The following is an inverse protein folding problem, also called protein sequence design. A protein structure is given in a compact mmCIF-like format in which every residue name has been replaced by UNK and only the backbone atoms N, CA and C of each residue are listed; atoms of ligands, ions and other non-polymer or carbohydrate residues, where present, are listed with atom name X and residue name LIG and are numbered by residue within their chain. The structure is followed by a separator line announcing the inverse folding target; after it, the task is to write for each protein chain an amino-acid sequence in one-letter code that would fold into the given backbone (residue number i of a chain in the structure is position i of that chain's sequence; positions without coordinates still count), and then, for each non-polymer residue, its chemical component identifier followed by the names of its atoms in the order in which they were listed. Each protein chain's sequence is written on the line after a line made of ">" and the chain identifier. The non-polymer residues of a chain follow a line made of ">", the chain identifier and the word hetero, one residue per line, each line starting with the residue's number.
data_IF_009232783762
#
_entry.id   IF_009232783762
#
_cell.length_a   1.000
_cell.length_b   1.000
_cell.length_c   1.000
_cell.angle_alpha   90.00
_cell.angle_beta   90.00
_cell.angle_gamma   90.00
#
_symmetry.space_group_name_H-M   'P 1'
#
loop_
_entity.id
_entity.type
_entity.pdbx_description
1 polymer ?
#
# COMPACT_ATOMS: atom_id res chain seq x y z
N UNK A 1 -17.01 -19.40 15.79
CA UNK A 1 -16.84 -18.18 14.45
C UNK A 1 -16.48 -17.12 14.82
N UNK A 2 -16.97 -16.60 15.55
CA UNK A 2 -16.93 -15.21 16.03
C UNK A 2 -15.45 -15.00 16.69
N UNK A 3 -15.11 -15.98 17.54
CA UNK A 3 -13.65 -15.72 17.99
C UNK A 3 -12.56 -16.07 16.94
N UNK A 4 -12.81 -16.14 15.96
CA UNK A 4 -11.64 -16.61 14.94
C UNK A 4 -11.84 -15.17 13.92
N UNK A 5 -12.63 -14.98 13.95
CA UNK A 5 -13.07 -13.51 13.09
C UNK A 5 -12.31 -12.31 13.70
N UNK A 6 -12.42 -12.33 15.01
CA UNK A 6 -11.72 -11.13 15.77
C UNK A 6 -10.19 -11.29 16.09
N UNK A 7 -9.84 -12.40 16.02
CA UNK A 7 -8.37 -12.86 16.01
C UNK A 7 -7.44 -11.86 14.22
N UNK A 8 -8.24 -11.95 13.34
CA UNK A 8 -7.67 -11.52 12.07
C UNK A 8 -7.98 -9.93 11.90
N UNK A 9 -9.19 -9.45 12.41
CA UNK A 9 -9.08 -7.63 12.70
C UNK A 9 -7.89 -7.65 13.56
N UNK A 10 -7.27 -8.64 14.60
CA UNK A 10 -6.95 -7.22 16.07
C UNK A 10 -6.26 -6.67 15.97
N UNK A 11 -5.13 -6.80 14.83
CA UNK A 11 -4.39 -5.63 14.60
C UNK A 11 -5.20 -3.94 14.05
N UNK A 12 -5.72 -4.19 13.34
CA UNK A 12 -7.13 -2.64 13.22
C UNK A 12 -7.62 -2.28 14.54
N UNK A 13 -8.56 -3.10 15.05
CA UNK A 13 -9.20 -3.20 16.51
C UNK A 13 -7.93 -2.26 17.47
N UNK A 14 -6.92 -3.15 17.43
CA UNK A 14 -6.10 -2.24 18.47
C UNK A 14 -4.98 -0.78 18.38
N UNK A 15 -5.34 -0.85 16.90
CA UNK A 15 -5.28 0.79 16.67
C UNK A 15 -6.00 1.73 16.19
N UNK A 16 -7.79 1.11 16.40
CA UNK A 16 -8.95 1.70 16.53
C UNK A 16 -9.22 2.57 18.04
N UNK A 17 -9.58 1.45 18.97
CA UNK A 17 -9.77 1.40 20.50
C UNK A 17 -9.18 2.68 21.18
N UNK A 18 -7.52 3.37 20.68
CA UNK A 18 -7.27 4.01 21.95
C UNK A 18 -7.88 5.61 20.92
N UNK A 19 -8.17 5.62 19.70
CA UNK A 19 -9.09 6.95 19.36
C UNK A 19 -10.44 7.70 19.65
N UNK A 20 -10.73 6.25 20.12
CA UNK A 20 -12.01 6.60 21.37
C UNK A 20 -13.22 7.24 20.10
N UNK A 21 -13.66 7.01 18.74
CA UNK A 21 -14.26 7.71 17.76
C UNK A 21 -15.11 6.78 17.57
N UNK A 22 -15.51 5.90 18.69
CA UNK A 22 -17.03 5.65 18.53
C UNK A 22 -18.17 5.60 19.10
N UNK A 23 -18.64 6.60 17.93
CA UNK A 23 -20.33 6.75 17.76
C UNK A 23 -21.10 5.45 17.85
N UNK A 24 -21.60 4.90 18.94
CA UNK A 24 -23.07 3.44 18.16
C UNK A 24 -23.76 4.29 17.10
N UNK A 25 -24.17 3.67 16.56
CA UNK A 25 -24.96 3.97 15.19
C UNK A 25 -24.62 4.79 14.28
N UNK A 26 -23.59 5.24 13.75
CA UNK A 26 -23.27 5.65 12.34
C UNK A 26 -21.99 5.28 11.76
N UNK A 27 -22.49 4.46 11.16
CA UNK A 27 -21.72 3.85 9.91
C UNK A 27 -20.95 4.72 9.60
N UNK A 28 -19.38 4.80 9.18
CA UNK A 28 -18.47 5.45 8.62
C UNK A 28 -19.01 5.72 7.19
N UNK A 29 -19.51 7.30 6.78
CA UNK A 29 -19.51 7.00 5.04
C UNK A 29 -18.27 6.51 4.15
N UNK A 30 -18.69 6.31 3.15
CA UNK A 30 -17.32 5.51 2.28
C UNK A 30 -16.63 6.65 1.67
N UNK A 31 -16.92 7.83 1.88
CA UNK A 31 -15.72 9.45 2.01
C UNK A 31 -14.47 9.15 3.01
N UNK A 32 -15.29 8.07 3.95
CA UNK A 32 -14.73 8.25 5.11
C UNK A 32 -13.32 6.80 4.88
N UNK A 33 -13.10 6.37 4.02
CA UNK A 33 -11.87 5.16 3.58
C UNK A 33 -11.27 5.97 2.94
N UNK A 34 -9.63 5.63 3.18
CA UNK A 34 -8.29 6.21 2.30
C UNK A 34 -7.92 4.69 1.88
N UNK A 35 -7.36 4.54 0.98
CA UNK A 35 -6.39 3.21 0.77
C UNK A 35 -5.38 4.04 -0.08
N UNK A 36 -4.14 4.21 0.94
CA UNK A 36 -2.77 4.12 0.61
C UNK A 36 -2.43 2.79 0.34
N UNK A 37 -1.97 3.08 -1.54
CA UNK A 37 -1.53 1.75 -1.98
C UNK A 37 -0.04 1.92 -2.80
N UNK A 38 0.76 0.79 -3.33
CA UNK A 38 1.90 1.29 -3.68
C UNK A 38 2.37 -0.14 -3.62
N UNK A 39 4.31 -0.34 -3.82
CA UNK A 39 5.04 -1.21 -3.89
C UNK A 39 5.59 -1.21 -2.56
N UNK A 40 5.08 -2.29 -1.57
CA UNK A 40 6.14 -2.64 -0.60
C UNK A 40 7.26 -1.89 -0.17
N UNK A 41 8.06 -1.16 1.19
CA UNK A 41 8.98 -0.53 0.68
C UNK A 41 9.17 0.63 0.00
N UNK A 42 8.35 1.30 -0.31
CA UNK A 42 7.91 2.52 -1.05
C UNK A 42 7.90 3.93 0.02
N UNK A 43 7.47 3.44 1.56
CA UNK A 43 6.68 4.32 2.16
C UNK A 43 5.44 4.34 2.70
N UNK A 44 4.41 3.15 2.40
CA UNK A 44 3.25 2.84 2.22
C UNK A 44 2.40 2.86 4.13
N UNK A 45 3.79 2.39 4.89
CA UNK A 45 3.31 2.28 6.46
C UNK A 45 3.54 4.02 6.86
N UNK A 46 4.76 4.71 6.57
CA UNK A 46 4.89 5.68 7.08
C UNK A 46 3.73 6.52 6.87
N UNK A 47 3.57 6.74 5.07
CA UNK A 47 2.40 7.36 4.99
C UNK A 47 0.73 7.00 5.18
N UNK A 48 0.63 5.97 5.18
CA UNK A 48 -1.07 5.48 6.55
C UNK A 48 -0.52 6.17 7.78
N UNK A 49 0.08 5.85 8.32
CA UNK A 49 0.66 6.71 9.61
C UNK A 49 0.80 7.93 9.70
N UNK A 50 1.05 9.10 8.65
CA UNK A 50 0.75 9.63 8.73
C UNK A 50 -0.29 10.89 8.47
N UNK A 51 -1.51 9.87 7.94
CA UNK A 51 -2.60 10.34 7.57
C UNK A 51 -3.86 9.74 8.78
N UNK A 52 -3.31 8.74 9.18
CA UNK A 52 -4.08 8.37 10.34
C UNK A 52 -3.88 9.14 11.81
N UNK A 53 -3.07 9.55 11.60
CA UNK A 53 -2.51 10.77 12.55
C UNK A 53 -3.43 12.19 12.62
N UNK A 54 -4.26 12.23 11.51
CA UNK A 54 -5.11 13.98 11.31
C UNK A 54 -5.89 13.69 12.46
N UNK A 55 -6.56 14.61 12.38
CA UNK A 55 -7.87 14.94 13.60
C UNK A 55 -8.89 14.21 12.69
N UNK A 56 -9.76 13.36 13.14
CA UNK A 56 -10.41 12.60 13.26
C UNK A 56 -10.63 11.30 11.88
N UNK A 57 -9.07 10.70 11.87
CA UNK A 57 -8.79 10.06 10.96
C UNK A 57 -8.13 8.63 12.09
N UNK A 58 -7.77 7.28 11.14
CA UNK A 58 -7.14 6.63 11.90
C UNK A 58 -6.62 5.66 10.73
N UNK A 59 -5.60 4.82 11.12
CA UNK A 59 -4.43 3.96 10.27
C UNK A 59 -5.30 2.32 10.78
N UNK A 60 -5.45 1.68 10.29
CA UNK A 60 -5.82 0.73 10.27
C UNK A 60 -4.78 -0.09 10.19
N UNK A 61 -3.87 0.10 9.88
CA UNK A 61 -2.81 -0.75 9.13
C UNK A 61 -3.14 -2.04 7.96
N UNK A 62 -2.22 -2.81 7.94
CA UNK A 62 -2.65 -3.64 6.41
C UNK A 62 -3.88 -4.76 7.09
N UNK A 63 -5.28 -4.31 6.35
CA UNK A 63 -6.39 -5.51 6.72
C UNK A 63 -6.14 -7.28 6.27
N UNK A 64 -5.43 -7.75 7.65
CA UNK A 64 -5.12 -9.59 7.20
C UNK A 64 -6.34 -10.10 6.08
N UNK A 65 -7.81 -9.72 6.66
CA UNK A 65 -8.71 -10.86 6.17
C UNK A 65 -8.06 -10.03 4.74
N UNK A 66 -8.17 -8.84 4.45
CA UNK A 66 -8.14 -8.18 3.13
C UNK A 66 -6.81 -8.61 2.53
N UNK A 67 -5.48 -8.71 3.22
CA UNK A 67 -4.35 -9.01 2.27
C UNK A 67 -4.59 -10.47 1.96
N UNK A 68 -5.38 -11.43 2.93
CA UNK A 68 -5.77 -12.78 2.59
C UNK A 68 -6.64 -13.16 1.55
N UNK A 69 -7.50 -12.37 1.27
CA UNK A 69 -8.37 -12.66 -0.17
C UNK A 69 -7.60 -11.97 -0.91
N UNK A 70 -6.71 -10.97 -1.45
CA UNK A 70 -7.20 -10.32 -2.70
C UNK A 70 -6.16 -11.38 -3.41
N UNK A 71 -5.03 -12.30 -3.40
CA UNK A 71 -4.84 -13.14 -4.23
C UNK A 71 -5.63 -13.84 -5.16
N UNK A 72 -6.69 -14.15 -4.31
CA UNK A 72 -8.59 -14.84 -4.96
C UNK A 72 -9.20 -14.01 -5.85
N UNK A 73 -9.29 -12.72 -5.01
CA UNK A 73 -10.25 -11.91 -5.63
C UNK A 73 -9.69 -11.13 -6.92
N UNK A 74 -8.10 -10.79 -7.34
CA UNK A 74 -7.74 -10.62 -8.64
C UNK A 74 -8.17 -10.92 -9.61
N UNK A 75 -8.61 -10.33 -10.60
CA UNK A 75 -9.03 -10.43 -11.70
C UNK A 75 -10.46 -11.33 -11.72
N UNK A 76 -10.99 -11.43 -10.73
CA UNK A 76 -12.40 -11.82 -10.55
C UNK A 76 -13.47 -11.07 -10.94
N UNK A 77 -14.23 -11.15 -11.57
CA UNK A 77 -15.68 -10.85 -11.61
C UNK A 77 -16.30 -10.43 -9.95
N UNK A 78 -16.75 -9.82 -9.87
CA UNK A 78 -17.32 -9.32 -8.77
C UNK A 78 -16.43 -8.76 -7.24
N UNK A 79 -15.73 -8.80 -7.31
CA UNK A 79 -14.32 -8.62 -6.54
C UNK A 79 -14.85 -7.24 -5.39
N UNK A 80 -15.32 -6.56 -6.27
CA UNK A 80 -15.77 -5.21 -4.89
C UNK A 80 -17.34 -5.71 -4.36
N UNK A 81 -17.73 -6.87 -4.33
CA UNK A 81 -18.87 -7.19 -3.53
C UNK A 81 -18.15 -7.76 -2.18
N UNK A 82 -17.16 -8.47 -2.24
CA UNK A 82 -16.24 -9.21 -1.36
C UNK A 82 -15.11 -8.60 -0.29
N UNK A 83 -14.67 -6.95 -1.24
CA UNK A 83 -13.98 -6.52 -0.58
C UNK A 83 -14.96 -5.77 0.20
N UNK A 84 -16.16 -5.24 -0.26
CA UNK A 84 -16.79 -4.54 0.51
C UNK A 84 -17.20 -5.55 1.83
N UNK A 85 -17.75 -6.94 1.78
CA UNK A 85 -18.20 -7.68 2.62
C UNK A 85 -17.03 -7.66 3.78
N UNK A 86 -15.36 -7.80 3.26
CA UNK A 86 -14.45 -7.42 4.75
C UNK A 86 -14.59 -6.28 5.18
N UNK A 87 -14.43 -5.04 4.29
CA UNK A 87 -14.08 -3.92 5.08
C UNK A 87 -15.46 -3.24 5.71
N UNK A 88 -16.80 -3.86 5.55
CA UNK A 88 -17.71 -3.12 6.13
C UNK A 88 -18.07 -3.65 7.67
N UNK A 89 -17.41 -5.62 7.86
CA UNK A 89 -17.44 -6.11 8.89
C UNK A 89 -16.12 -4.99 9.90
N UNK A 90 -14.92 -4.40 9.92
CA UNK A 90 -14.68 -3.16 10.90
C UNK A 90 -15.62 -2.45 10.60
N UNK A 91 -16.04 -1.70 9.80
CA UNK A 91 -17.23 -0.82 9.98
C UNK A 91 -18.59 -0.48 11.18
N UNK A 92 -19.35 -2.28 11.05
CA UNK A 92 -20.04 -2.65 11.55
C UNK A 92 -20.01 -2.45 12.70
N UNK A 93 -18.33 -2.97 13.29
CA UNK A 93 -18.21 -3.05 14.91
C UNK A 93 -17.94 -1.87 15.27
N UNK A 94 -18.92 -0.47 14.55
CA UNK A 94 -19.02 0.71 14.98
C UNK A 94 -17.74 1.43 15.38
N UNK A 95 -16.48 0.52 15.61
CA UNK A 95 -15.35 1.28 16.11
C UNK A 95 -14.78 2.71 15.30
N UNK A 96 -15.07 2.41 13.51
CA UNK A 96 -14.68 3.47 13.09
C UNK A 96 -15.46 4.41 12.33
N UNK A 97 -16.59 4.48 13.04
CA UNK A 97 -18.19 5.50 13.15
C UNK A 97 -17.60 6.67 13.49
N UNK A 98 -17.71 7.73 12.81
CA UNK A 98 -16.86 9.41 13.12
C UNK A 98 -15.71 9.21 12.85
N UNK A 99 -14.72 7.77 12.12
CA UNK A 99 -13.60 8.64 11.69
C UNK A 99 -13.29 7.70 9.91
N UNK A 100 -12.19 8.42 9.73
CA UNK A 100 -11.96 8.17 8.25
C UNK A 100 -11.40 7.24 8.74
N UNK A 101 -10.82 5.98 7.99
CA UNK A 101 -10.24 4.47 8.08
C UNK A 101 -9.18 4.73 6.95
N UNK A 102 -7.75 4.86 7.64
CA UNK A 102 -6.71 4.51 6.42
C UNK A 102 -6.54 3.65 6.56
N UNK A 103 -6.75 2.97 5.23
CA UNK A 103 -6.07 0.94 4.97
C UNK A 103 -4.68 1.34 4.18
N UNK A 104 -3.57 0.09 4.16
CA UNK A 104 -2.71 0.51 3.41
C UNK A 104 -2.07 -0.88 3.54
N UNK A 105 -2.90 -1.94 2.95
CA UNK A 105 -2.06 -2.91 2.33
C UNK A 105 -1.92 -2.95 0.95
N UNK A 106 -0.72 -3.48 0.70
CA UNK A 106 -0.04 -2.89 -0.71
C UNK A 106 -0.27 -3.74 -1.97
N UNK A 107 -1.11 -4.82 -1.62
CA UNK A 107 -1.42 -5.40 -2.51
C UNK A 107 -3.25 -4.88 -3.38
N UNK A 108 -3.86 -4.21 -2.63
CA UNK A 108 -4.77 -3.51 -2.56
C UNK A 108 -4.42 -2.60 -3.83
N UNK A 109 -3.51 -2.26 -4.70
CA UNK A 109 -2.72 -1.94 -5.76
C UNK A 109 -3.45 -2.65 -6.58
N UNK A 110 -3.37 -3.90 -6.94
CA UNK A 110 -3.61 -5.01 -7.80
C UNK A 110 -5.85 -5.30 -8.28
N UNK A 111 -6.22 -4.63 -6.88
CA UNK A 111 -8.04 -4.35 -7.19
C UNK A 111 -7.78 -3.59 -6.54
N UNK A 112 -7.56 -2.56 -7.02
CA UNK A 112 -7.50 -1.06 -6.61
C UNK A 112 -9.18 -0.30 -7.51
N UNK A 113 -9.43 -0.89 -8.59
CA UNK A 113 -10.24 -0.42 -9.54
C UNK A 113 -11.89 -1.32 -8.73
N UNK A 114 -11.48 -2.44 -8.62
CA UNK A 114 -12.73 -3.13 -7.24
C UNK A 114 -13.35 -2.13 -5.88
N UNK A 115 -11.90 -1.72 -5.38
CA UNK A 115 -12.03 -1.10 -4.18
C UNK A 115 -12.79 -0.15 -4.38
N UNK A 116 -12.71 0.74 -5.10
CA UNK A 116 -12.87 1.65 -5.35
C UNK A 116 -14.44 1.48 -6.03
N UNK A 117 -14.67 0.04 -6.65
CA UNK A 117 -15.97 -0.18 -6.89
C UNK A 117 -16.84 -0.07 -5.68
N UNK A 118 -15.91 -0.78 -4.81
CA UNK A 118 -16.70 -1.02 -3.78
C UNK A 118 -17.30 -0.25 -2.84
N UNK A 119 -16.77 0.90 -3.00
CA UNK A 119 -16.80 2.20 -2.55
C UNK A 119 -16.27 3.45 -3.14
N UNK A 120 -17.12 4.16 -3.90
CA UNK A 120 -16.87 4.83 -4.83
C UNK A 120 -16.47 5.95 -4.20
N UNK A 121 -17.27 6.74 -3.03
CA UNK A 121 -16.55 7.88 -2.28
C UNK A 121 -14.78 7.83 -1.68
N UNK A 122 -14.67 6.68 -1.53
CA UNK A 122 -13.21 6.23 -0.93
C UNK A 122 -12.32 7.21 -1.84
N UNK A 123 -11.12 7.78 -0.98
CA UNK A 123 -10.12 8.16 -1.94
C UNK A 123 -8.64 7.20 -2.02
N UNK A 124 -7.90 7.52 -3.21
CA UNK A 124 -6.66 6.45 -3.28
C UNK A 124 -5.81 7.28 -2.61
N UNK A 125 -4.34 6.91 -2.12
CA UNK A 125 -3.18 7.48 -2.06
C UNK A 125 -2.48 6.87 -2.86
N UNK A 126 -1.47 7.22 -3.59
CA UNK A 126 -0.21 6.16 -3.94
C UNK A 126 1.23 6.59 -3.60
N UNK A 127 1.48 6.22 -3.07
CA UNK A 127 2.90 6.86 -2.59
C UNK A 127 4.49 5.55 -3.88
N UNK A 128 4.57 6.34 -4.40
CA UNK A 128 5.44 5.86 -5.36
C UNK A 128 6.81 6.59 -4.92
N UNK A 129 8.21 5.51 -5.28
CA UNK A 129 9.46 5.73 -4.99
C UNK A 129 10.70 5.12 -5.70
N UNK A 130 11.70 5.81 -5.81
CA UNK A 130 12.60 5.74 -6.85
C UNK A 130 12.88 3.81 -6.82
N UNK A 131 12.72 2.92 -7.54
CA UNK A 131 12.45 1.28 -7.50
C UNK A 131 14.04 1.00 -7.05
N UNK A 132 15.12 1.51 -7.70
CA UNK A 132 16.22 1.21 -7.14
C UNK A 132 16.63 0.89 -5.57
N UNK A 133 15.93 2.12 -4.77
CA UNK A 133 15.99 2.18 -3.39
C UNK A 133 14.86 1.11 -2.98
N UNK A 134 13.86 0.81 -3.38
CA UNK A 134 13.24 -0.07 -3.28
C UNK A 134 13.65 -1.17 -3.00
N UNK A 135 14.14 -1.65 -4.22
CA UNK A 135 15.09 -2.87 -4.46
C UNK A 135 16.29 -3.23 -3.32
N UNK A 136 16.86 -2.47 -3.45
CA UNK A 136 17.98 -2.21 -1.54
C UNK A 136 17.04 -2.70 -0.54
N UNK A 137 16.15 -2.09 0.11
CA UNK A 137 15.04 -2.68 1.20
C UNK A 137 14.45 -3.85 0.84
N UNK A 138 14.04 -4.24 -0.46
CA UNK A 138 13.65 -6.25 -0.79
C UNK A 138 14.61 -6.85 -0.75
N UNK A 139 15.66 -7.14 -1.32
CA UNK A 139 16.92 -7.48 -1.02
C UNK A 139 17.46 -7.82 0.49
N UNK A 140 17.54 -6.99 1.19
CA UNK A 140 18.04 -6.74 2.85
C UNK A 140 16.67 -7.40 3.23
N UNK A 141 15.47 -7.65 2.95
CA UNK A 141 14.57 -8.17 3.86
C UNK A 141 14.50 -9.89 3.16
N UNK A 142 14.77 -10.11 2.05
CA UNK A 142 14.81 -11.36 1.49
C UNK A 142 13.50 -11.84 1.33
N UNK A 143 12.38 -11.12 1.06
CA UNK A 143 11.01 -11.55 1.09
C UNK A 143 11.13 -12.35 -0.37
N UNK A 144 11.84 -12.11 -1.74
CA UNK A 144 11.54 -12.64 -2.63
C UNK A 144 12.81 -13.69 -3.02
N UNK A 145 13.49 -14.10 -1.89
CA UNK A 145 14.10 -15.94 -2.05
C UNK A 145 13.14 -16.49 -2.49
N UNK A 146 14.05 -18.04 -3.28
CA UNK A 146 13.09 -18.76 -3.89
C UNK A 146 12.07 -19.55 -2.37
N UNK A 147 12.81 -19.67 -1.50
CA UNK A 147 12.28 -20.23 -0.21
C UNK A 147 11.40 -19.48 0.75
N UNK A 148 10.59 -18.47 -0.04
CA UNK A 148 9.99 -17.54 1.10
C UNK A 148 8.89 -17.18 0.35
N UNK A 149 8.53 -17.98 -0.94
CA UNK A 149 7.13 -17.55 -1.70
C UNK A 149 6.30 -17.95 -0.86
N UNK A 150 5.47 -16.78 -0.57
CA UNK A 150 4.47 -16.83 0.01
C UNK A 150 4.09 -16.19 1.34
N UNK A 151 5.34 -16.02 2.16
CA UNK A 151 5.66 -15.60 3.31
C UNK A 151 5.65 -13.82 3.35
N UNK A 152 5.11 -13.26 4.09
CA UNK A 152 5.84 -11.74 4.50
C UNK A 152 6.14 -11.51 5.41
N UNK A 153 7.02 -10.12 6.00
CA UNK A 153 7.57 -10.04 7.42
C UNK A 153 6.88 -10.40 8.52
N UNK A 154 5.56 -9.51 8.29
CA UNK A 154 4.63 -9.45 8.89
C UNK A 154 3.84 -10.76 9.52
N UNK A 155 4.05 -11.80 9.07
CA UNK A 155 3.24 -13.00 9.09
C UNK A 155 1.99 -12.97 8.87
N UNK A 156 1.45 -11.82 8.31
CA UNK A 156 0.12 -11.91 7.80
C UNK A 156 -0.38 -12.70 7.00
N UNK A 157 -1.28 -13.28 6.97
CA UNK A 157 -2.15 -14.81 5.96
C UNK A 157 -1.86 -13.93 4.92
N UNK A 158 -1.49 -15.03 3.85
CA UNK A 158 -1.05 -14.25 2.57
C UNK A 158 -2.22 -15.40 1.66
N UNK A 159 -2.57 -15.15 0.97
CA UNK A 159 -3.63 -16.27 0.18
C UNK A 159 -2.95 -17.24 -0.70
N UNK A 160 -3.37 -18.35 -0.96
CA UNK A 160 -3.03 -19.65 -1.35
C UNK A 160 -2.30 -19.23 -2.77
N UNK A 161 -2.49 -18.34 -3.45
CA UNK A 161 -1.52 -18.23 -4.82
C UNK A 161 -0.44 -16.85 -4.19
N UNK A 162 0.60 -17.36 -3.75
CA UNK A 162 1.47 -16.66 -3.61
C UNK A 162 1.74 -16.01 -4.75
N UNK A 163 2.77 -14.59 -4.70
CA UNK A 163 2.62 -14.35 -5.95
C UNK A 163 2.10 -13.88 -6.93
N UNK A 164 0.43 -13.95 -6.94
CA UNK A 164 -0.62 -14.13 -7.50
C UNK A 164 -0.30 -12.57 -8.89
N UNK A 165 0.97 -12.14 -8.35
CA UNK A 165 1.08 -10.62 -9.55
C UNK A 165 2.17 -10.93 -10.13
N UNK A 166 3.04 -12.05 -10.15
CA UNK A 166 3.67 -12.21 -11.43
C UNK A 166 2.73 -12.61 -12.46
N UNK A 167 3.00 -12.10 -14.00
CA UNK A 167 2.61 -12.41 -15.27
C UNK A 167 2.62 -14.08 -15.37
N UNK A 168 1.27 -14.96 -15.57
CA UNK A 168 1.60 -16.53 -15.70
C UNK A 168 2.55 -16.87 -16.98
N UNK A 169 2.16 -16.16 -17.82
CA UNK A 169 3.08 -16.39 -18.82
C UNK A 169 4.77 -16.39 -18.78
N UNK A 170 5.21 -15.06 -17.64
CA UNK A 170 6.52 -15.18 -17.38
C UNK A 170 6.71 -15.83 -16.04
N UNK A 171 6.02 -16.99 -15.21
CA UNK A 171 6.40 -16.92 -13.97
C UNK A 171 7.27 -18.38 -14.33
N UNK A 172 8.25 -18.98 -15.00
CA UNK A 172 9.00 -19.65 -15.48
C UNK A 172 10.16 -18.98 -15.83
N UNK A 173 10.33 -17.72 -15.76
CA UNK A 173 11.56 -16.44 -16.04
C UNK A 173 11.44 -16.03 -14.77
N UNK A 174 10.48 -15.18 -13.79
CA UNK A 174 10.50 -15.13 -12.53
C UNK A 174 11.30 -15.74 -11.62
N UNK A 175 10.99 -17.21 -11.65
CA UNK A 175 11.26 -18.81 -10.90
C UNK A 175 12.77 -18.79 -10.93
N UNK A 176 13.49 -18.35 -12.30
CA UNK A 176 14.97 -18.42 -12.27
C UNK A 176 15.48 -17.20 -12.82
N UNK A 177 14.99 -15.99 -12.18
CA UNK A 177 15.29 -14.73 -12.07
C UNK A 177 16.27 -14.57 -10.66
N UNK A 178 17.49 -13.23 -10.80
CA UNK A 178 17.85 -12.90 -9.70
C UNK A 178 16.92 -12.32 -8.49
N UNK A 179 17.57 -12.42 -7.58
CA UNK A 179 16.92 -12.02 -6.25
C UNK A 179 16.97 -9.99 -6.92
N UNK A 180 17.81 -9.47 -7.57
CA UNK A 180 17.31 -8.40 -7.87
C UNK A 180 16.04 -7.80 -8.61
N UNK A 181 16.64 -8.69 -10.02
CA UNK A 181 15.10 -8.90 -11.08
C UNK A 181 13.77 -9.16 -10.56
N UNK A 182 13.92 -10.13 -9.76
CA UNK A 182 12.66 -10.43 -8.97
C UNK A 182 11.93 -9.42 -7.91
N UNK A 183 12.79 -8.35 -7.71
CA UNK A 183 12.46 -7.30 -6.66
C UNK A 183 12.20 -5.90 -7.77
N UNK A 184 13.01 -5.55 -8.59
CA UNK A 184 12.51 -5.18 -9.69
C UNK A 184 11.18 -5.46 -10.42
N UNK A 185 10.96 -6.72 -10.44
CA UNK A 185 9.72 -7.20 -11.26
C UNK A 185 8.12 -6.78 -9.86
N UNK A 186 8.97 -7.25 -8.83
CA UNK A 186 7.69 -7.00 -7.95
C UNK A 186 7.37 -4.94 -7.86
N UNK A 187 8.26 -4.30 -8.03
CA UNK A 187 8.64 -2.89 -7.57
C UNK A 187 7.23 -2.43 -9.03
N UNK A 188 7.57 -2.36 -10.16
CA UNK A 188 7.35 -2.72 -11.17
C UNK A 188 5.45 -2.75 -11.60
N UNK A 189 5.35 -4.02 -10.94
CA UNK A 189 4.09 -4.54 -10.73
C UNK A 189 2.99 -3.85 -9.52
N UNK A 190 3.37 -3.43 -8.40
CA UNK A 190 3.12 -2.96 -7.53
C UNK A 190 2.37 -1.55 -7.89
N UNK A 191 3.34 -0.89 -8.37
CA UNK A 191 3.36 0.41 -9.39
C UNK A 191 2.67 0.78 -10.38
N UNK A 192 2.79 -0.21 -11.27
CA UNK A 192 1.91 -0.09 -12.74
C UNK A 192 0.03 -0.61 -12.10
N UNK A 193 -0.28 -1.57 -10.89
CA UNK A 193 -1.53 -1.48 -10.93
C UNK A 193 -1.89 -0.56 -9.50
N UNK A 194 -1.42 0.21 -9.07
CA UNK A 194 -1.45 1.33 -8.17
C UNK A 194 -1.72 2.58 -9.22
N UNK A 195 -0.99 2.88 -10.51
CA UNK A 195 -1.43 3.81 -11.58
C UNK A 195 -2.59 3.32 -12.39
N UNK A 196 -3.59 2.29 -12.10
CA UNK A 196 -4.08 1.86 -13.25
C UNK A 196 -5.55 2.56 -13.31
N UNK A 197 -5.77 3.70 -12.03
CA UNK A 197 -7.02 4.96 -12.02
C UNK A 197 -6.22 5.90 -11.61
N UNK A 198 -5.57 6.55 -12.37
CA UNK A 198 -4.66 8.29 -12.30
C UNK A 198 -5.88 9.42 -12.20
N UNK A 199 -6.98 9.04 -12.24
CA UNK A 199 -8.19 10.69 -12.22
C UNK A 199 -9.07 10.15 -10.67
N UNK A 200 -8.45 8.70 -10.38
CA UNK A 200 -8.81 8.44 -8.96
C UNK A 200 -7.94 8.43 -7.87
N UNK A 201 -7.03 8.30 -8.09
CA UNK A 201 -5.90 8.23 -7.41
C UNK A 201 -4.78 9.58 -7.19
N UNK A 202 -4.61 10.05 -6.11
CA UNK A 202 -3.33 10.97 -5.77
C UNK A 202 -2.31 10.45 -5.97
N UNK A 203 -0.81 10.67 -6.81
CA UNK A 203 0.21 9.69 -6.83
C UNK A 203 1.09 10.74 -5.75
N UNK A 204 1.74 10.61 -4.68
CA UNK A 204 3.04 11.10 -4.12
C UNK A 204 4.33 10.36 -4.41
N UNK A 205 5.33 11.25 -4.10
CA UNK A 205 6.48 10.61 -4.32
C UNK A 205 7.22 10.54 -3.03
N UNK A 206 7.77 10.10 -2.92
CA UNK A 206 8.20 9.31 -1.39
C UNK A 206 9.48 10.69 -1.46
N UNK A 207 10.24 10.82 -2.05
CA UNK A 207 11.26 12.00 -2.56
C UNK A 207 10.85 13.39 -2.16
N UNK A 208 9.42 13.57 -2.94
CA UNK A 208 8.64 14.90 -2.37
C UNK A 208 8.32 14.75 -0.62
N UNK A 209 8.55 14.09 -0.11
CA UNK A 209 8.38 14.11 1.40
C UNK A 209 9.27 14.64 2.53
N UNK A 210 10.56 14.22 1.58
CA UNK A 210 11.57 15.78 1.97
C UNK A 210 11.69 16.84 1.39
N UNK A 211 11.79 16.95 -0.17
CA UNK A 211 12.19 17.59 -0.65
C UNK A 211 10.94 18.88 -1.03
N UNK A 212 10.08 18.26 -0.90
CA UNK A 212 9.11 19.27 -1.04
C UNK A 212 7.68 18.90 -0.30
N UNK A 213 7.70 19.30 1.15
CA UNK A 213 6.91 18.48 1.92
C UNK A 213 5.75 19.27 2.02
N UNK A 214 5.81 20.89 1.92
CA UNK A 214 4.93 21.77 2.08
C UNK A 214 4.11 21.28 0.91
N UNK A 215 4.44 21.12 -0.45
CA UNK A 215 3.63 21.22 -1.91
C UNK A 215 3.23 19.20 -1.67
N UNK A 216 3.23 18.51 -1.12
CA UNK A 216 2.53 17.48 -0.98
C UNK A 216 1.74 17.35 0.26
N UNK A 217 1.76 18.07 1.47
CA UNK A 217 0.48 18.39 1.99
C UNK A 217 -0.76 18.80 1.41
N UNK A 218 -0.16 20.04 1.16
CA UNK A 218 -1.40 20.85 -0.18
C UNK A 218 -2.14 19.83 -1.42
N UNK A 219 -1.29 19.07 -1.43
CA UNK A 219 -1.70 18.01 -2.32
C UNK A 219 -2.45 16.96 -2.07
N UNK A 220 -2.09 16.58 -0.62
CA UNK A 220 -3.05 15.66 0.10
C UNK A 220 -4.19 16.28 0.72
N UNK A 221 -4.27 17.63 1.47
CA UNK A 221 -5.04 18.22 1.97
C UNK A 221 -6.18 18.64 1.30
N UNK A 222 -5.93 19.22 -0.11
CA UNK A 222 -7.03 18.97 -0.86
C UNK A 222 -7.45 18.11 -1.76
N UNK A 223 -6.62 16.63 -1.56
CA UNK A 223 -7.67 15.63 -1.95
C UNK A 223 -8.06 14.63 -1.13
N UNK A 224 -8.08 15.04 0.12
CA UNK A 224 -8.64 14.29 1.17
C UNK A 224 -9.92 15.46 2.14
N UNK A 225 -9.88 16.59 1.51
CA UNK A 225 -10.52 17.65 2.05
C UNK A 225 -10.78 18.01 3.39
N UNK A 226 -9.38 18.48 3.58
CA UNK A 226 -9.13 18.69 5.00
C UNK A 226 -7.54 19.86 4.61
N UNK A 227 -7.28 20.42 6.19
CA UNK A 227 -6.76 21.70 6.21
C UNK A 227 -5.26 21.41 6.07
N UNK A 228 -4.46 21.80 5.60
CA UNK A 228 -2.85 21.41 4.94
C UNK A 228 -2.61 21.84 6.09
N UNK A 229 -2.35 22.76 7.31
CA UNK A 229 -2.17 22.89 8.48
C UNK A 229 -2.01 21.31 9.60
N UNK A 230 -3.15 20.42 8.69
CA UNK A 230 -3.30 19.19 9.89
C UNK A 230 -2.26 18.19 9.49
N UNK A 231 -1.96 18.36 8.13
CA UNK A 231 -1.13 16.86 7.18
C UNK A 231 0.05 17.72 7.37
N UNK A 232 0.64 19.07 6.95
CA UNK A 232 2.35 18.79 7.38
C UNK A 232 3.18 18.77 8.51
N UNK A 233 2.41 18.74 10.13
CA UNK A 233 3.05 17.97 10.96
C UNK A 233 3.61 16.36 10.67
N UNK A 234 2.14 15.77 10.49
CA UNK A 234 2.60 14.13 10.39
C UNK A 234 3.59 13.95 9.57
N UNK A 235 3.90 14.72 7.97
CA UNK A 235 4.94 14.60 7.57
C UNK A 235 6.37 14.86 7.90
N UNK A 236 6.88 15.52 9.17
CA UNK A 236 7.91 15.96 9.50
C UNK A 236 8.82 14.77 9.79
N UNK A 237 8.41 13.36 10.05
CA UNK A 237 9.12 12.35 10.32
C UNK A 237 9.86 11.26 9.20
N UNK A 238 9.35 11.80 8.01
CA UNK A 238 9.64 11.55 6.85
C UNK A 238 11.32 11.66 6.60
N UNK A 239 12.12 10.58 6.42
CA UNK A 239 13.52 10.21 6.20
C UNK A 239 13.74 10.36 5.40
N UNK A 240 15.17 11.19 4.52
CA UNK A 240 15.96 11.38 3.46
C UNK A 240 16.93 10.25 3.49
N UNK A 241 17.36 9.38 4.54
CA UNK A 241 18.44 8.66 4.60
C UNK A 241 18.69 7.91 3.85
N UNK A 242 17.84 7.23 3.41
CA UNK A 242 17.71 6.08 2.42
C UNK A 242 16.94 6.49 0.87
N UNK A 243 16.92 7.90 0.51
CA UNK A 243 16.80 8.47 -0.95
C UNK A 243 18.16 8.16 -1.66
N UNK A 244 18.50 7.94 -2.97
CA UNK A 244 19.37 7.20 -3.80
C UNK A 244 20.44 5.93 -2.63
N UNK A 245 19.76 5.49 -2.11
CA UNK A 245 20.75 4.44 -1.38
C UNK A 245 21.34 3.80 -2.26
N UNK A 246 20.83 3.29 -3.35
CA UNK A 246 21.16 1.91 -4.52
C UNK A 246 22.84 2.52 -4.85
N UNK A 247 23.08 3.31 -5.37
CA UNK A 247 24.24 4.10 -5.25
C UNK A 247 25.29 3.62 -4.50
N UNK A 248 25.32 2.79 -3.26
CA UNK A 248 25.96 2.60 -2.51
C UNK A 248 25.74 0.78 -2.34
N UNK A 249 24.38 0.10 -2.37
CA UNK A 249 23.88 -0.62 -1.51
C UNK A 249 23.81 -1.88 -3.02
N UNK A 250 23.69 -1.04 -4.40
CA UNK A 250 23.60 -2.32 -5.36
C UNK A 250 25.00 -2.44 -6.32
N UNK A 251 25.03 -3.80 -6.90
CA UNK A 251 26.56 -3.61 -7.48
C UNK A 251 26.18 -3.77 -8.75
N UNK A 252 26.63 -3.39 -10.04
CA UNK A 252 26.67 -3.15 -10.73
C UNK A 252 25.63 -4.54 -11.97
N UNK A 253 25.84 -5.41 -11.49
CA UNK A 253 24.92 -6.86 -11.85
C UNK A 253 23.38 -6.54 -11.33
N UNK A 254 23.52 -6.42 -10.38
CA UNK A 254 22.31 -6.18 -9.72
C UNK A 254 21.57 -4.81 -10.32
N UNK A 255 22.14 -3.37 -10.80
CA UNK A 255 22.04 -2.70 -11.08
C UNK A 255 20.76 -2.75 -12.97
N UNK A 256 22.22 -3.37 -13.60
CA UNK A 256 21.59 -4.43 -14.82
C UNK A 256 20.28 -4.85 -14.61
N UNK A 257 20.09 -5.77 -14.05
CA UNK A 257 18.99 -6.62 -13.44
C UNK A 257 17.61 -5.49 -13.38
N UNK A 258 17.96 -4.77 -12.33
CA UNK A 258 16.77 -3.99 -12.52
C UNK A 258 16.39 -2.59 -13.76
N UNK A 259 17.40 -2.42 -14.61
CA UNK A 259 17.30 -1.62 -15.56
C UNK A 259 16.52 -2.64 -16.44
N UNK A 260 16.48 -3.47 -16.55
CA UNK A 260 16.47 -5.25 -17.56
C UNK A 260 15.12 -4.78 -17.61
N UNK A 261 14.50 -5.21 -15.98
CA UNK A 261 13.06 -5.35 -15.68
C UNK A 261 12.14 -4.23 -15.17
N UNK A 262 12.77 -2.88 -14.77
CA UNK A 262 11.94 -1.79 -14.42
C UNK A 262 12.26 -0.53 -15.30
N UNK A 263 13.50 -0.68 -15.91
CA UNK A 263 13.84 0.74 -16.41
C UNK A 263 12.79 1.49 -17.34
N UNK A 264 12.14 1.03 -18.45
CA UNK A 264 11.31 1.46 -18.84
C UNK A 264 10.49 2.27 -17.97
N UNK A 265 9.57 2.29 -16.43
CA UNK A 265 8.92 2.25 -15.91
C UNK A 265 9.56 3.88 -14.79
N UNK A 266 11.11 3.21 -14.24
CA UNK A 266 12.04 4.25 -14.32
C UNK A 266 12.50 5.41 -14.99
N UNK A 267 12.26 5.39 -16.36
CA UNK A 267 12.08 6.78 -17.03
C UNK A 267 11.24 7.15 -17.39
N UNK A 268 9.70 6.70 -17.45
CA UNK A 268 8.19 7.37 -17.40
C UNK A 268 8.25 7.96 -15.93
N UNK A 269 8.77 7.58 -15.23
CA UNK A 269 8.75 8.42 -13.83
C UNK A 269 10.15 9.32 -13.31
N UNK A 270 10.77 8.90 -14.40
CA UNK A 270 11.71 10.09 -14.00
C UNK A 270 12.83 10.28 -12.89
N UNK A 271 13.26 8.97 -12.76
CA UNK A 271 14.28 8.17 -12.25
C UNK A 271 15.34 8.11 -12.88
N UNK A 272 15.19 8.51 -14.40
CA UNK A 272 16.85 8.27 -15.13
C UNK A 272 17.49 8.69 -14.94
#
# INVERSE_FOLDING_TARGET
>A
MILRTTRLYATSLRRIVPRGGASPGRLGREERLVFVVGSPRSGTTFLAEALGGLPGFVDLGEVAPLKAAIPELYGLPGAAAEIRRILDRIRRLGLVAGLRAVEQTPEVSFVLPSALEAFPQAHAVHIVRDGRDVVCSLLERGWLNADRAGQDDARLPYGARARFWVEPERAGEFERASEATRAAWAWRRYVSAARSLPERTLEVRYESLTGDREGVARAIARHLDVPPEAVLPNLATAHAESIGRYLRDLNAEQLEDVEREAGPLLHELGYA
#
